data_IF_557551672664
#
_entry.id   IF_557551672664
#
_cell.length_a   1.000
_cell.length_b   1.000
_cell.length_c   1.000
_cell.angle_alpha   90.00
_cell.angle_beta   90.00
_cell.angle_gamma   90.00
#
_symmetry.space_group_name_H-M   'P 1'
#
loop_
_entity.id
_entity.type
_entity.pdbx_description
1 polymer ?
#
# COMPACT_ATOMS: atom_id res chain seq x y z
N UNK A 1 13.42 -24.48 12.88
CA UNK A 1 13.51 -24.38 11.31
C UNK A 1 13.21 -22.72 11.06
N UNK A 2 13.97 -22.89 10.01
CA UNK A 2 15.12 -21.44 9.84
C UNK A 2 13.73 -20.02 9.28
N UNK A 3 12.71 -21.21 8.86
CA UNK A 3 11.78 -20.03 8.16
C UNK A 3 10.85 -19.64 9.58
N UNK A 4 10.19 -20.62 10.45
CA UNK A 4 9.39 -20.13 11.89
C UNK A 4 10.77 -19.01 12.63
N UNK A 5 11.97 -18.85 12.75
CA UNK A 5 12.32 -17.99 13.33
C UNK A 5 12.87 -16.64 12.44
N UNK A 6 13.00 -16.78 10.90
CA UNK A 6 12.74 -15.61 10.35
C UNK A 6 11.80 -14.95 10.54
N UNK A 7 10.73 -15.45 9.95
CA UNK A 7 9.04 -14.99 10.56
C UNK A 7 9.30 -14.38 12.12
N UNK A 8 9.49 -14.84 12.69
CA UNK A 8 9.40 -13.76 14.29
C UNK A 8 10.43 -12.87 14.49
N UNK A 9 11.40 -12.94 13.65
CA UNK A 9 12.57 -11.63 13.92
C UNK A 9 12.26 -10.55 12.95
N UNK A 10 11.13 -11.07 11.52
CA UNK A 10 10.41 -9.92 10.98
C UNK A 10 9.06 -9.19 11.57
N UNK A 11 8.92 -10.51 12.47
CA UNK A 11 7.02 -9.48 13.35
C UNK A 11 7.78 -8.64 14.31
N UNK A 12 8.87 -8.96 15.08
CA UNK A 12 9.42 -8.01 16.14
C UNK A 12 10.35 -6.77 15.51
N UNK A 13 10.66 -6.89 14.46
CA UNK A 13 11.51 -6.09 13.55
C UNK A 13 10.40 -5.04 12.98
N UNK A 14 8.89 -5.54 12.43
CA UNK A 14 8.08 -5.04 12.15
C UNK A 14 7.35 -3.60 13.21
N UNK A 15 7.70 -3.89 14.15
CA UNK A 15 7.33 -2.89 15.91
C UNK A 15 8.21 -1.62 15.70
N UNK A 16 9.57 -2.03 14.97
CA UNK A 16 10.62 -0.95 14.96
C UNK A 16 9.55 0.61 14.40
N UNK A 17 10.12 1.85 14.30
CA UNK A 17 10.04 3.04 13.41
C UNK A 17 10.76 2.80 12.28
N UNK A 18 10.07 3.25 10.99
CA UNK A 18 10.71 3.68 10.02
C UNK A 18 10.81 1.70 9.38
N UNK A 19 10.46 0.90 9.85
CA UNK A 19 11.00 -0.48 9.34
C UNK A 19 10.18 -0.42 8.17
N UNK A 20 8.41 -0.16 7.99
CA UNK A 20 8.23 -0.29 6.53
C UNK A 20 8.93 0.80 5.38
N UNK A 21 9.61 1.50 6.11
CA UNK A 21 10.50 2.58 4.69
C UNK A 21 11.34 1.89 4.63
N UNK A 22 12.13 1.09 5.71
CA UNK A 22 13.55 0.23 5.09
C UNK A 22 13.18 -0.89 4.21
N UNK A 23 11.61 -1.60 4.08
CA UNK A 23 11.09 -2.70 3.68
C UNK A 23 11.12 -1.97 2.17
N UNK A 24 10.32 -0.67 1.89
CA UNK A 24 10.26 -0.14 0.36
C UNK A 24 11.45 0.41 0.19
N UNK A 25 12.37 0.87 0.60
CA UNK A 25 13.75 0.62 0.02
C UNK A 25 14.84 -0.57 -0.60
N UNK A 26 14.34 -1.73 -0.14
CA UNK A 26 14.43 -2.58 -0.27
C UNK A 26 13.85 -3.38 -1.92
N UNK A 27 12.17 -2.89 -1.56
CA UNK A 27 11.86 -3.28 -2.65
C UNK A 27 11.87 -2.04 -4.40
N UNK A 28 12.27 -1.15 -3.87
CA UNK A 28 12.97 -0.12 -5.08
C UNK A 28 14.51 -0.48 -5.45
N UNK A 29 15.03 -1.34 -4.72
CA UNK A 29 16.34 -1.69 -5.44
C UNK A 29 16.52 -2.30 -6.82
N UNK A 30 17.30 -1.48 -7.53
CA UNK A 30 16.96 -2.10 -9.27
C UNK A 30 17.96 -3.60 -9.57
N UNK A 31 18.71 -3.72 -8.51
CA UNK A 31 19.48 -5.52 -8.69
C UNK A 31 18.56 -6.58 -8.61
N UNK A 32 19.03 -7.46 -9.85
CA UNK A 32 18.42 -8.48 -10.92
C UNK A 32 18.55 -9.35 -9.57
N UNK A 33 19.84 -9.66 -8.72
CA UNK A 33 20.41 -10.77 -8.04
C UNK A 33 19.36 -10.75 -7.40
N UNK A 34 18.61 -9.84 -6.62
CA UNK A 34 17.42 -9.61 -5.35
C UNK A 34 16.14 -9.81 -5.81
N UNK A 35 16.26 -10.32 -7.60
CA UNK A 35 14.42 -10.16 -7.46
C UNK A 35 13.25 -11.37 -5.88
N UNK A 36 13.88 -12.35 -5.77
CA UNK A 36 13.11 -12.48 -5.04
C UNK A 36 13.32 -12.16 -4.48
N UNK A 37 14.14 -11.81 -3.63
CA UNK A 37 14.20 -10.77 -2.12
C UNK A 37 12.89 -9.43 -1.98
N UNK A 38 13.49 -9.11 -3.01
CA UNK A 38 12.85 -7.62 -3.72
C UNK A 38 10.90 -8.04 -4.20
N UNK A 39 10.59 -9.22 -4.12
CA UNK A 39 9.16 -9.47 -4.27
C UNK A 39 9.05 -9.99 -2.62
N UNK A 40 9.72 -10.79 -1.76
CA UNK A 40 9.21 -10.99 -0.79
C UNK A 40 8.93 -9.91 -0.28
N UNK A 41 9.83 -8.92 0.36
CA UNK A 41 9.99 -7.89 0.76
C UNK A 41 8.53 -6.78 0.10
N UNK A 42 8.42 -7.28 -0.98
CA UNK A 42 6.63 -6.77 -1.30
C UNK A 42 5.76 -7.42 -0.70
N UNK A 43 5.84 -8.26 -0.15
CA UNK A 43 4.56 -9.16 -0.08
C UNK A 43 5.24 -8.98 1.68
N UNK A 44 6.15 -8.60 1.88
CA UNK A 44 6.37 -8.23 3.49
C UNK A 44 5.70 -7.02 3.69
N UNK A 45 6.29 -6.22 3.05
CA UNK A 45 5.77 -4.35 2.94
C UNK A 45 4.14 -4.57 3.12
N UNK A 46 3.11 -5.01 2.21
CA UNK A 46 1.73 -5.14 2.37
C UNK A 46 0.85 -5.78 3.18
N UNK A 47 2.20 -6.90 4.22
CA UNK A 47 1.15 -7.44 5.19
C UNK A 47 1.77 -6.82 6.40
N UNK A 48 2.69 -6.07 6.34
CA UNK A 48 2.76 -4.60 7.24
C UNK A 48 1.63 -3.57 6.77
N UNK A 49 1.95 -3.23 6.89
CA UNK A 49 0.18 -2.34 5.90
C UNK A 49 -0.79 -3.09 6.46
N UNK A 50 -1.29 -3.95 5.82
CA UNK A 50 -2.97 -4.86 5.92
C UNK A 50 -2.46 -4.97 7.55
N UNK A 51 -1.81 -4.91 8.42
CA UNK A 51 -1.86 -5.20 10.29
C UNK A 51 -1.37 -3.62 10.44
N UNK A 52 -1.08 -2.68 10.27
CA UNK A 52 -0.71 -1.18 10.93
C UNK A 52 -1.39 -0.25 10.59
N UNK A 53 -2.05 -0.58 9.74
CA UNK A 53 -2.70 0.61 9.09
C UNK A 53 -4.01 1.01 9.42
N UNK A 54 -4.99 0.05 9.61
CA UNK A 54 -6.48 0.21 10.28
C UNK A 54 -6.20 -0.07 11.60
N UNK A 55 -6.16 0.74 12.30
CA UNK A 55 -6.31 1.08 13.65
C UNK A 55 -7.44 0.59 14.37
N UNK A 56 -8.74 0.06 13.56
CA UNK A 56 -10.04 0.03 13.82
C UNK A 56 -10.62 -1.48 13.11
N UNK A 57 -9.64 -2.45 12.41
CA UNK A 57 -9.37 -3.43 12.51
C UNK A 57 -9.19 -4.65 13.43
N UNK A 58 -10.46 -5.30 14.46
CA UNK A 58 -9.92 -5.59 15.61
C UNK A 58 -9.49 -6.85 15.28
N UNK A 59 -8.96 -7.76 13.98
CA UNK A 59 -9.57 -9.22 13.91
C UNK A 59 -7.92 -9.90 14.00
N UNK A 60 -6.97 -9.09 14.58
CA UNK A 60 -5.72 -9.97 14.68
C UNK A 60 -4.55 -8.80 15.14
N UNK A 61 -5.24 -7.47 16.19
CA UNK A 61 -4.37 -6.46 16.57
C UNK A 61 -4.39 -6.63 17.79
N UNK A 62 -5.45 -7.24 18.91
CA UNK A 62 -5.63 -6.69 20.09
C UNK A 62 -4.73 -7.84 21.07
N UNK A 63 -3.64 -6.62 20.97
CA UNK A 63 -2.51 -7.57 22.36
C UNK A 63 -1.23 -6.54 22.53
N UNK A 64 -0.06 -6.94 23.02
CA UNK A 64 1.10 -6.25 23.11
C UNK A 64 1.83 -6.41 21.96
N UNK A 65 1.15 -7.07 20.94
CA UNK A 65 2.50 -7.43 19.88
C UNK A 65 1.66 -6.43 18.46
N UNK A 66 1.08 -5.65 18.83
CA UNK A 66 0.07 -4.70 17.96
C UNK A 66 1.15 -4.23 16.56
N UNK A 67 1.68 -4.38 15.53
CA UNK A 67 2.14 -3.37 14.21
C UNK A 67 1.47 -2.16 14.45
N UNK A 68 2.38 -0.76 14.98
CA UNK A 68 1.66 0.10 14.25
C UNK A 68 2.55 1.29 13.50
N UNK A 69 1.97 1.68 12.93
CA UNK A 69 2.86 2.35 11.64
C UNK A 69 3.19 3.68 12.22
N UNK A 70 4.41 4.29 12.64
CA UNK A 70 4.12 5.93 12.83
C UNK A 70 3.80 6.91 12.24
N UNK A 71 3.24 7.96 12.65
CA UNK A 71 2.65 8.79 11.17
C UNK A 71 3.04 9.23 10.53
N UNK A 72 4.59 9.86 10.65
CA UNK A 72 5.41 10.35 10.08
C UNK A 72 5.94 9.24 8.86
N UNK A 73 6.18 7.92 9.19
CA UNK A 73 6.29 7.06 8.47
C UNK A 73 4.95 6.71 7.30
N UNK A 74 3.51 6.71 7.31
CA UNK A 74 2.82 6.89 7.03
C UNK A 74 2.41 7.97 5.61
N UNK A 75 2.99 9.42 5.78
CA UNK A 75 2.66 10.17 5.13
C UNK A 75 4.03 10.07 3.93
N UNK A 76 4.98 9.48 4.43
CA UNK A 76 5.97 9.08 3.67
C UNK A 76 5.95 7.83 2.81
N UNK A 77 5.53 7.00 3.39
CA UNK A 77 4.99 6.02 2.26
C UNK A 77 3.83 6.03 1.47
N UNK A 78 2.83 6.97 1.77
CA UNK A 78 2.08 7.71 0.91
C UNK A 78 2.55 8.65 -0.25
N UNK A 79 3.39 9.48 -0.08
CA UNK A 79 4.57 10.25 -1.00
C UNK A 79 4.77 9.46 -2.06
N UNK A 80 5.37 8.06 -1.52
CA UNK A 80 6.47 7.02 -2.51
C UNK A 80 5.98 6.17 -3.15
N UNK A 81 4.85 5.59 -2.56
CA UNK A 81 4.22 4.40 -2.80
C UNK A 81 3.46 3.84 -4.20
N UNK A 82 2.77 5.21 -4.73
CA UNK A 82 1.79 5.00 -6.43
C UNK A 82 3.68 5.29 -7.06
N UNK A 83 4.19 6.14 -6.95
CA UNK A 83 5.81 6.36 -8.04
C UNK A 83 6.74 4.96 -7.83
N UNK A 84 6.47 4.15 -6.96
CA UNK A 84 7.45 3.23 -6.96
C UNK A 84 6.54 2.02 -7.69
N UNK A 85 5.02 1.99 -7.71
CA UNK A 85 4.50 1.00 -8.00
C UNK A 85 4.73 1.24 -9.48
N UNK A 86 4.62 2.34 -10.55
CA UNK A 86 4.99 2.91 -11.71
C UNK A 86 6.38 2.76 -12.24
N UNK A 87 7.24 2.27 -11.24
CA UNK A 87 8.75 1.71 -11.56
C UNK A 87 8.96 0.37 -11.41
N UNK A 88 8.56 -0.42 -11.20
CA UNK A 88 8.68 -2.01 -10.35
C UNK A 88 8.39 -2.59 -11.47
N UNK A 89 8.41 -4.49 -11.85
CA UNK A 89 8.43 -5.05 -12.33
C UNK A 89 6.90 -5.59 -12.17
N UNK A 90 6.06 -5.77 -12.86
CA UNK A 90 4.30 -6.41 -12.52
C UNK A 90 4.05 -7.24 -11.43
N UNK A 91 5.27 -8.23 -11.31
CA UNK A 91 4.56 -8.84 -9.79
C UNK A 91 4.91 -8.65 -8.22
N UNK A 92 5.72 -7.36 -8.55
CA UNK A 92 5.70 -6.35 -7.21
C UNK A 92 4.92 -5.12 -7.55
N UNK A 93 4.77 -4.47 -8.68
CA UNK A 93 3.18 -3.76 -9.10
C UNK A 93 2.42 -4.54 -8.24
N UNK A 94 2.00 -5.32 -8.49
CA UNK A 94 0.66 -6.15 -7.84
C UNK A 94 0.55 -5.63 -6.77
N UNK A 95 2.35 -6.03 -5.47
CA UNK A 95 1.83 -5.93 -4.40
C UNK A 95 1.78 -4.54 -3.83
N UNK A 96 2.25 -3.80 -4.45
CA UNK A 96 2.54 -2.43 -4.35
C UNK A 96 0.34 -1.36 -4.35
N UNK A 97 0.15 -2.20 -5.61
CA UNK A 97 -1.11 -1.81 -5.94
C UNK A 97 -2.17 -2.27 -4.66
N UNK A 98 -2.12 -3.71 -4.11
CA UNK A 98 -2.66 -3.86 -3.07
C UNK A 98 -2.77 -3.22 -2.03
N UNK A 99 -1.30 -2.92 -1.54
CA UNK A 99 -0.98 -2.13 -0.05
C UNK A 99 -2.02 -0.22 -0.71
N UNK A 100 -1.75 0.02 -1.69
CA UNK A 100 -2.35 1.18 -1.89
C UNK A 100 -3.64 0.95 -1.72
N UNK A 101 -4.35 -0.04 -2.19
CA UNK A 101 -5.95 -0.57 -1.48
C UNK A 101 -6.04 -0.22 -0.68
N UNK A 102 -5.36 -1.17 0.14
CA UNK A 102 -5.49 -1.30 1.71
C UNK A 102 -5.30 0.07 2.00
N UNK A 103 -4.46 1.01 2.09
CA UNK A 103 -4.44 2.11 2.89
C UNK A 103 -5.56 3.31 2.48
N UNK A 104 -5.91 2.93 1.10
CA UNK A 104 -6.66 3.78 0.40
C UNK A 104 -8.09 3.40 0.85
N UNK A 105 -8.78 2.33 1.65
CA UNK A 105 -9.80 1.50 2.10
C UNK A 105 -9.88 2.87 3.71
N UNK A 106 -9.14 3.08 4.32
CA UNK A 106 -8.63 4.06 5.76
C UNK A 106 -8.96 5.17 5.44
N UNK A 107 -7.35 5.76 4.50
CA UNK A 107 -6.95 7.31 4.35
C UNK A 107 -7.86 7.82 3.16
N UNK A 108 -8.41 7.68 2.47
CA UNK A 108 -8.79 8.20 0.65
C UNK A 108 -10.58 8.14 0.84
N UNK A 109 -11.42 9.24 0.69
CA UNK A 109 -10.62 10.38 0.22
C UNK A 109 -9.98 11.44 1.55
N UNK A 110 -10.37 11.40 2.79
CA UNK A 110 -10.03 12.90 3.49
C UNK A 110 -8.81 12.67 3.83
N UNK A 111 -7.80 11.79 3.83
CA UNK A 111 -6.69 11.79 4.72
C UNK A 111 -5.46 11.05 3.49
N UNK A 112 -5.75 11.01 2.22
CA UNK A 112 -5.08 11.12 1.26
C UNK A 112 -5.61 11.61 -0.24
N UNK A 113 -5.91 12.83 -0.04
CA UNK A 113 -6.81 13.59 -1.52
C UNK A 113 -6.17 13.30 -2.66
N UNK A 114 -4.86 13.69 -2.55
CA UNK A 114 -3.92 13.49 -3.94
C UNK A 114 -4.15 12.51 -4.77
N UNK A 115 -4.69 11.22 -3.84
CA UNK A 115 -4.07 9.73 -4.63
C UNK A 115 -4.66 9.53 -5.86
N UNK A 116 -6.33 9.99 -6.13
CA UNK A 116 -6.52 10.04 -7.24
C UNK A 116 -6.34 10.70 -8.47
N UNK A 117 -6.18 12.30 -8.60
CA UNK A 117 -5.35 13.04 -9.45
C UNK A 117 -3.87 12.25 -9.84
N UNK A 118 -3.23 11.45 -8.77
CA UNK A 118 -1.59 10.92 -9.02
C UNK A 118 -1.78 10.14 -10.00
N UNK A 119 -2.73 9.01 -9.90
CA UNK A 119 -3.20 7.99 -10.65
C UNK A 119 -3.62 8.54 -12.17
N UNK A 120 -4.46 9.44 -11.70
CA UNK A 120 -5.00 9.75 -13.16
C UNK A 120 -3.77 10.25 -13.92
N UNK A 121 -2.99 10.70 -13.42
CA UNK A 121 -1.74 11.55 -14.40
C UNK A 121 -0.75 10.55 -14.59
N UNK A 122 -0.97 9.44 -14.45
CA UNK A 122 -0.16 8.05 -14.96
C UNK A 122 -0.87 7.47 -16.44
N UNK A 123 -2.14 7.91 -16.59
CA UNK A 123 -2.77 7.33 -17.76
C UNK A 123 -1.90 7.55 -18.96
N UNK A 124 -1.13 8.89 -18.89
CA UNK A 124 -0.56 9.09 -20.16
C UNK A 124 0.46 8.53 -20.14
N UNK A 125 1.14 7.42 -19.56
CA UNK A 125 2.37 7.42 -19.36
C UNK A 125 2.23 6.06 -20.80
N UNK A 126 4.00 6.13 -21.32
CA UNK A 126 3.87 4.98 -22.84
C UNK A 126 4.05 3.65 -22.66
N UNK A 127 4.16 3.34 -21.01
CA UNK A 127 4.43 2.06 -20.75
C UNK A 127 3.15 1.87 -20.55
N UNK A 128 2.55 0.33 -21.33
CA UNK A 128 1.52 -0.20 -20.84
C UNK A 128 1.52 -0.83 -20.03
N UNK A 129 2.33 -1.51 -19.42
CA UNK A 129 2.44 -2.22 -18.01
C UNK A 129 2.23 -1.05 -16.94
N UNK A 130 2.44 -0.12 -16.95
CA UNK A 130 2.13 1.16 -15.96
C UNK A 130 0.66 1.72 -15.65
N UNK A 131 0.17 1.85 -17.09
CA UNK A 131 -1.11 1.93 -17.22
C UNK A 131 -1.94 0.86 -16.59
N UNK A 132 -1.57 -0.39 -16.98
CA UNK A 132 -2.80 -1.03 -16.64
C UNK A 132 -2.34 -1.32 -15.18
N UNK A 133 -1.22 -1.45 -14.23
CA UNK A 133 -1.31 -1.54 -12.57
C UNK A 133 -2.10 -0.56 -12.22
N UNK A 134 -1.82 0.78 -13.07
CA UNK A 134 -2.75 2.04 -12.35
C UNK A 134 -4.30 1.80 -12.30
N UNK A 135 -5.02 1.64 -13.95
CA UNK A 135 -6.33 0.96 -13.75
C UNK A 135 -7.22 0.03 -12.75
N UNK A 136 -5.89 -1.11 -12.79
CA UNK A 136 -6.22 -2.01 -11.97
C UNK A 136 -6.58 -1.45 -10.00
N UNK A 137 -5.55 -0.52 -10.01
CA UNK A 137 -5.67 -0.26 -8.61
C UNK A 137 -6.35 0.73 -8.42
N UNK A 138 -6.55 2.12 -9.78
CA UNK A 138 -8.66 2.81 -9.53
C UNK A 138 -9.38 1.86 -9.71
N UNK A 139 -9.33 0.78 -10.24
CA UNK A 139 -10.61 0.18 -10.35
C UNK A 139 -10.68 -0.51 -8.79
N UNK A 140 -9.84 -1.08 -7.91
CA UNK A 140 -9.97 -1.34 -6.75
C UNK A 140 -10.32 -0.55 -5.51
N UNK A 141 -9.94 0.95 -5.59
CA UNK A 141 -10.23 2.10 -5.28
C UNK A 141 -11.90 2.24 -5.43
N UNK A 142 -11.98 2.17 -6.51
CA UNK A 142 -13.23 2.36 -6.95
C UNK A 142 -14.78 1.79 -6.33
N UNK A 143 -14.19 0.37 -6.65
CA UNK A 143 -14.49 -0.97 -6.76
C UNK A 143 -16.03 -0.79 -5.37
N UNK A 144 -15.30 -0.40 -3.71
CA UNK A 144 -15.80 0.22 -2.99
C UNK A 144 -16.66 1.22 -3.00
N UNK A 145 -16.77 1.92 -3.75
CA UNK A 145 -18.54 2.89 -3.80
C UNK A 145 -19.34 2.28 -4.78
N UNK A 146 -18.91 1.19 -5.11
CA UNK A 146 -20.17 0.58 -5.84
C UNK A 146 -21.31 0.01 -5.07
N UNK A 147 -20.85 -0.49 -4.10
CA UNK A 147 -21.84 -1.07 -3.09
C UNK A 147 -22.47 0.00 -2.04
N UNK A 148 -21.73 1.48 -1.71
CA UNK A 148 -21.94 2.21 -0.67
C UNK A 148 -23.87 2.72 -1.16
N UNK A 149 -24.67 2.59 -0.45
CA UNK A 149 -25.89 2.88 -0.49
C UNK A 149 -25.93 4.36 -0.72
N UNK A 150 -26.43 5.08 -1.96
CA UNK A 150 -26.46 6.37 -1.46
C UNK A 150 -27.15 7.27 -0.53
N UNK A 151 -26.14 7.67 0.33
CA UNK A 151 -26.28 8.45 1.88
C UNK A 151 -25.93 9.85 1.37
N UNK A 152 -26.33 11.19 1.74
CA UNK A 152 -26.08 12.40 1.59
C UNK A 152 -24.07 12.24 1.30
N UNK A 153 -23.63 11.82 2.77
CA UNK A 153 -22.19 11.60 2.39
C UNK A 153 -21.66 11.66 1.61
N UNK A 154 -21.95 10.92 0.58
CA UNK A 154 -21.33 10.59 -0.71
C UNK A 154 -21.48 11.03 -1.67
N UNK A 155 -22.35 11.92 -2.06
CA UNK A 155 -22.50 13.14 -2.77
C UNK A 155 -21.55 14.39 -2.69
N UNK A 156 -21.17 14.71 -1.50
CA UNK A 156 -20.33 15.84 -1.41
C UNK A 156 -18.75 15.11 -1.75
N UNK A 157 -18.17 14.00 -1.59
CA UNK A 157 -17.48 13.32 -2.11
C UNK A 157 -17.06 13.54 -3.87
N UNK A 158 -18.51 12.91 -4.28
CA UNK A 158 -18.21 13.21 -5.97
C UNK A 158 -18.51 14.33 -6.62
N UNK A 159 -19.00 15.52 -5.83
CA UNK A 159 -19.37 16.69 -6.79
C UNK A 159 -18.17 17.60 -6.85
N UNK A 160 -16.88 17.25 -6.14
CA UNK A 160 -15.53 18.09 -6.27
C UNK A 160 -14.76 17.73 -6.97
N UNK A 161 -14.95 16.77 -7.83
CA UNK A 161 -13.94 15.93 -9.24
C UNK A 161 -14.61 16.58 -10.47
#
# INVERSE_FOLDING_TARGET
>A
DVRRAAERHLTEASRSPGHPLLVLRIVASSDVADASVRQSAAVHFKNVVKKGWDESDDDDNDGPNRVVIAPADRDLIKSHLVELMCTVPPQIQAQCSEAISLIARVDFPQRWDNLLPELIGKFNSPDPAVVSGVLVTVNAILRRFRYVQRSDALYRDIIYT
#
